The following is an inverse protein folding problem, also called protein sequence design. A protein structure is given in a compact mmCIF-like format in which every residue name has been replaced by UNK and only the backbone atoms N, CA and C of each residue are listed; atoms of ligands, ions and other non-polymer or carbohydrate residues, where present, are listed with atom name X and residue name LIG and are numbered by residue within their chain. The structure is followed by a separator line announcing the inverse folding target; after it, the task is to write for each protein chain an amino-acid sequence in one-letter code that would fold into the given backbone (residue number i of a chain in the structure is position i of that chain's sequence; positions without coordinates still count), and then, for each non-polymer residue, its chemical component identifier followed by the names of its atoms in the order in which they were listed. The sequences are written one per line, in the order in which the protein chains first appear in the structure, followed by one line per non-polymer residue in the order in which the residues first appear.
data_IF_714064981598
#
_entry.id   IF_714064981598
#
_cell.length_a   1.000
_cell.length_b   1.000
_cell.length_c   1.000
_cell.angle_alpha   90.00
_cell.angle_beta   90.00
_cell.angle_gamma   90.00
#
_symmetry.space_group_name_H-M   'P 1'
#
loop_
_entity.id
_entity.type
_entity.pdbx_description
1 polymer ?
#
# COMPACT_ATOMS: atom_id res chain seq x y z
N UNK A 1 -3.18 -78.45 -11.20
CA UNK A 1 -4.24 -77.58 -11.27
C UNK A 1 -4.69 -77.72 -12.65
N UNK A 2 -6.11 -77.77 -13.10
CA UNK A 2 -6.68 -77.91 -13.99
C UNK A 2 -6.57 -76.45 -15.00
N UNK A 3 -6.71 -76.58 -16.45
CA UNK A 3 -7.11 -76.13 -17.18
C UNK A 3 -7.99 -74.37 -17.20
N UNK A 4 -8.84 -75.68 -16.63
CA UNK A 4 -10.52 -74.75 -15.90
C UNK A 4 -9.80 -73.77 -15.52
N UNK A 5 -8.88 -73.97 -14.34
CA UNK A 5 -8.57 -72.79 -13.10
C UNK A 5 -7.97 -71.84 -14.06
N UNK A 6 -6.82 -71.90 -14.44
CA UNK A 6 -6.45 -70.74 -15.59
C UNK A 6 -6.78 -70.07 -16.52
N UNK A 7 -8.13 -70.73 -17.20
CA UNK A 7 -9.15 -69.93 -18.01
C UNK A 7 -9.84 -69.34 -17.25
N UNK A 8 -10.86 -69.31 -15.39
CA UNK A 8 -10.87 -68.77 -15.05
C UNK A 8 -10.34 -67.54 -14.32
N UNK A 9 -8.99 -67.43 -14.32
CA UNK A 9 -8.34 -66.72 -13.82
C UNK A 9 -7.73 -65.59 -14.77
N UNK A 10 -8.02 -65.65 -15.87
CA UNK A 10 -7.42 -64.98 -17.00
C UNK A 10 -8.66 -64.38 -17.86
N UNK A 11 -9.99 -64.91 -16.97
CA UNK A 11 -11.02 -64.17 -17.84
C UNK A 11 -11.44 -63.13 -16.62
N UNK A 12 -10.93 -63.27 -15.56
CA UNK A 12 -11.50 -62.15 -14.18
C UNK A 12 -10.59 -61.19 -14.13
N UNK A 13 -9.29 -61.69 -14.92
CA UNK A 13 -8.38 -60.32 -14.75
C UNK A 13 -8.10 -59.60 -16.48
N UNK A 14 -9.29 -60.22 -17.40
CA UNK A 14 -9.46 -59.08 -18.50
C UNK A 14 -10.54 -58.76 -18.35
N UNK A 15 -11.88 -58.98 -17.11
CA UNK A 15 -12.92 -57.97 -17.18
C UNK A 15 -12.45 -57.00 -16.19
N UNK A 16 -11.24 -57.08 -15.44
CA UNK A 16 -10.69 -56.02 -14.20
C UNK A 16 -9.93 -55.07 -14.90
N UNK A 17 -9.83 -55.63 -16.50
CA UNK A 17 -8.48 -54.75 -16.94
C UNK A 17 -9.57 -53.97 -18.12
N UNK A 18 -10.70 -54.24 -18.44
CA UNK A 18 -11.51 -53.76 -19.45
C UNK A 18 -12.42 -52.26 -18.37
N UNK A 19 -12.98 -52.92 -17.22
CA UNK A 19 -13.39 -51.80 -16.11
C UNK A 19 -12.66 -50.73 -15.66
N UNK A 20 -11.57 -50.69 -15.51
CA UNK A 20 -10.47 -49.96 -14.89
C UNK A 20 -10.27 -48.76 -16.74
N UNK A 21 -10.30 -49.62 -17.91
CA UNK A 21 -10.14 -48.46 -19.00
C UNK A 21 -11.59 -47.73 -19.42
N UNK A 22 -12.50 -48.58 -18.86
CA UNK A 22 -13.91 -47.22 -19.11
C UNK A 22 -14.05 -46.75 -17.85
N UNK A 23 -13.22 -46.54 -16.46
CA UNK A 23 -12.93 -45.37 -15.69
C UNK A 23 -12.18 -44.57 -16.06
N UNK A 24 -11.65 -45.42 -16.81
CA UNK A 24 -10.05 -43.95 -17.28
C UNK A 24 -10.52 -42.99 -18.85
N UNK A 25 -11.50 -43.78 -19.68
CA UNK A 25 -12.29 -42.91 -20.76
C UNK A 25 -13.35 -42.29 -20.01
N UNK A 26 -14.06 -42.56 -18.72
CA UNK A 26 -15.01 -41.49 -18.25
C UNK A 26 -14.65 -40.79 -17.34
N UNK A 27 -13.46 -40.58 -17.17
CA UNK A 27 -12.65 -38.90 -16.04
C UNK A 27 -12.65 -38.30 -17.07
N UNK A 28 -11.66 -38.06 -17.78
CA UNK A 28 -11.63 -37.15 -19.01
C UNK A 28 -12.49 -36.29 -19.45
N UNK A 29 -13.67 -36.69 -19.28
CA UNK A 29 -14.65 -35.94 -19.98
C UNK A 29 -15.50 -35.24 -18.38
N UNK A 30 -14.82 -34.50 -18.48
CA UNK A 30 -15.74 -33.05 -17.67
C UNK A 30 -14.91 -31.71 -16.79
N UNK A 31 -14.56 -31.37 -18.05
CA UNK A 31 -14.56 -29.50 -17.08
C UNK A 31 -14.76 -28.86 -18.33
N UNK A 32 -15.74 -28.43 -19.57
CA UNK A 32 -16.24 -27.44 -20.30
C UNK A 32 -15.87 -25.95 -19.18
N UNK A 33 -15.05 -25.34 -19.65
CA UNK A 33 -14.47 -23.85 -19.36
C UNK A 33 -15.75 -23.40 -19.61
N UNK A 34 -16.93 -22.73 -18.63
CA UNK A 34 -17.70 -21.38 -18.86
C UNK A 34 -16.95 -20.45 -18.64
N UNK A 35 -16.65 -20.19 -20.25
CA UNK A 35 -16.83 -18.54 -20.58
C UNK A 35 -18.37 -17.87 -20.34
N UNK A 36 -18.20 -16.88 -19.36
CA UNK A 36 -19.49 -16.18 -18.47
C UNK A 36 -18.98 -15.10 -19.50
N UNK A 37 -19.81 -15.11 -20.59
CA UNK A 37 -20.47 -14.12 -21.10
C UNK A 37 -20.80 -13.35 -19.89
N UNK A 38 -21.00 -11.78 -19.43
CA UNK A 38 -21.05 -10.54 -18.92
C UNK A 38 -21.30 -9.93 -19.48
N UNK A 39 -22.60 -9.82 -19.80
CA UNK A 39 -23.40 -8.73 -20.48
C UNK A 39 -23.13 -7.19 -19.83
N UNK A 40 -23.12 -6.39 -20.95
CA UNK A 40 -22.92 -5.31 -20.65
C UNK A 40 -23.74 -4.31 -20.06
N UNK A 41 -23.47 -3.95 -19.07
CA UNK A 41 -24.56 -2.74 -18.38
C UNK A 41 -23.53 -1.88 -18.18
N UNK A 42 -23.87 -0.42 -18.76
CA UNK A 42 -23.21 0.98 -18.41
C UNK A 42 -22.73 1.90 -17.56
N UNK A 43 -21.78 2.34 -17.61
CA UNK A 43 -21.45 3.21 -16.69
C UNK A 43 -21.03 2.98 -15.10
N UNK A 44 -19.70 2.49 -14.86
CA UNK A 44 -19.06 2.69 -13.40
C UNK A 44 -17.12 2.11 -13.84
N UNK A 45 -16.87 3.54 -13.73
CA UNK A 45 -15.26 3.21 -13.96
C UNK A 45 -14.65 2.12 -12.64
N UNK A 46 -14.58 0.96 -13.37
CA UNK A 46 -13.91 -0.26 -12.75
C UNK A 46 -12.77 0.00 -13.01
N UNK A 47 -11.89 0.54 -12.35
CA UNK A 47 -10.10 0.47 -11.79
C UNK A 47 -9.82 -1.01 -12.23
N UNK A 48 -10.30 -1.64 -11.51
CA UNK A 48 -9.96 -3.27 -11.36
C UNK A 48 -9.83 -3.93 -12.70
N UNK A 49 -10.52 -3.90 -13.69
CA UNK A 49 -10.82 -4.64 -14.85
C UNK A 49 -9.38 -4.68 -15.97
N UNK A 50 -8.85 -3.74 -15.83
CA UNK A 50 -7.67 -3.45 -16.99
C UNK A 50 -6.45 -3.87 -16.55
N UNK A 51 -6.22 -3.82 -14.85
CA UNK A 51 -4.94 -4.77 -14.55
C UNK A 51 -5.24 -6.37 -14.94
N UNK A 52 -6.00 -6.89 -14.72
CA UNK A 52 -6.03 -8.17 -14.39
C UNK A 52 -6.04 -8.99 -15.99
N UNK A 53 -6.68 -8.33 -17.03
CA UNK A 53 -6.16 -8.91 -18.64
C UNK A 53 -4.91 -8.95 -19.09
N UNK A 54 -3.91 -7.84 -18.07
CA UNK A 54 -2.78 -7.80 -19.24
C UNK A 54 -1.69 -8.52 -17.92
N UNK A 55 -1.99 -9.91 -17.12
CA UNK A 55 -1.08 -10.10 -16.51
C UNK A 55 -0.51 -11.37 -16.73
N UNK A 56 -0.73 -12.12 -17.67
CA UNK A 56 0.58 -12.88 -18.19
C UNK A 56 2.13 -12.47 -18.80
N UNK A 57 1.86 -11.60 -19.52
CA UNK A 57 3.03 -11.34 -20.50
C UNK A 57 3.93 -10.19 -20.05
N UNK A 58 4.04 -8.92 -19.52
CA UNK A 58 4.99 -8.45 -20.08
C UNK A 58 5.55 -7.79 -18.34
N UNK A 59 5.96 -8.38 -17.94
CA UNK A 59 6.97 -7.71 -16.52
C UNK A 59 7.82 -6.63 -16.97
N UNK A 60 8.50 -6.60 -17.34
CA UNK A 60 9.32 -5.50 -17.80
C UNK A 60 8.54 -4.16 -18.18
N UNK A 61 8.12 -4.60 -19.67
CA UNK A 61 7.66 -2.83 -20.77
C UNK A 61 6.05 -2.33 -19.14
N UNK A 62 5.76 -2.83 -18.42
CA UNK A 62 4.91 -2.60 -17.62
C UNK A 62 5.57 -1.45 -16.51
N UNK A 63 6.53 -2.25 -16.13
CA UNK A 63 7.82 -1.61 -14.78
C UNK A 63 7.53 0.10 -16.15
N UNK A 64 8.25 0.19 -16.84
CA UNK A 64 8.39 1.43 -17.84
C UNK A 64 7.19 2.34 -17.68
N UNK A 65 6.11 1.82 -18.03
CA UNK A 65 5.15 2.19 -18.15
C UNK A 65 4.20 2.74 -16.98
N UNK A 66 4.55 2.21 -16.07
CA UNK A 66 3.73 2.56 -14.45
C UNK A 66 4.76 3.94 -14.46
N UNK A 67 6.20 3.71 -14.52
CA UNK A 67 6.68 4.77 -13.82
C UNK A 67 6.82 5.94 -14.79
N UNK A 68 6.48 5.64 -15.93
CA UNK A 68 6.04 7.24 -17.08
C UNK A 68 4.61 7.45 -16.73
N UNK A 69 4.03 6.89 -16.01
CA UNK A 69 2.44 7.59 -15.14
C UNK A 69 3.00 7.94 -14.18
N UNK A 70 3.31 7.47 -13.20
CA UNK A 70 3.43 7.91 -12.00
C UNK A 70 4.32 9.24 -11.93
N UNK A 71 5.62 9.31 -12.34
CA UNK A 71 5.99 10.74 -13.47
C UNK A 71 5.35 11.37 -14.05
N UNK A 72 4.38 11.70 -14.69
CA UNK A 72 3.14 12.84 -15.51
C UNK A 72 2.49 12.58 -14.46
N UNK A 73 1.68 11.83 -13.12
CA UNK A 73 1.10 12.32 -11.98
C UNK A 73 1.22 12.99 -10.61
N UNK A 74 2.70 12.41 -10.67
CA UNK A 74 3.47 13.08 -9.31
C UNK A 74 3.20 14.67 -9.11
N UNK A 75 3.84 15.53 -10.10
CA UNK A 75 3.52 17.01 -9.98
C UNK A 75 2.05 17.35 -9.53
N UNK A 76 1.17 16.77 -10.08
CA UNK A 76 -0.32 16.90 -9.99
C UNK A 76 -1.00 16.68 -8.20
N UNK A 77 -0.35 15.39 -7.77
CA UNK A 77 -0.76 14.92 -7.00
C UNK A 77 0.02 15.49 -5.39
N UNK A 78 1.42 16.13 -5.78
CA UNK A 78 2.03 17.21 -4.96
C UNK A 78 1.78 18.09 -4.60
N UNK A 79 1.06 18.85 -5.75
CA UNK A 79 0.45 20.17 -5.79
C UNK A 79 -0.93 20.39 -5.51
N UNK A 80 -1.87 19.09 -5.20
CA UNK A 80 -2.91 19.27 -4.50
C UNK A 80 -2.41 18.99 -3.06
N UNK A 81 -1.29 17.88 -3.04
CA UNK A 81 -1.67 18.02 -1.33
C UNK A 81 -1.19 19.28 -0.63
N UNK A 82 -0.07 20.04 -1.34
CA UNK A 82 0.61 20.81 -0.89
C UNK A 82 -0.64 22.64 -1.13
N UNK A 83 -1.30 22.91 -2.13
CA UNK A 83 -2.34 23.28 -1.59
C UNK A 83 -3.18 23.15 -0.63
N UNK A 84 -3.47 21.77 -0.18
CA UNK A 84 -4.53 21.64 1.09
C UNK A 84 -3.71 21.91 1.92
N UNK A 85 -2.36 21.45 2.17
CA UNK A 85 -1.75 22.24 3.13
C UNK A 85 -1.53 23.39 3.74
N UNK A 86 -1.51 24.33 2.43
CA UNK A 86 -1.25 25.50 2.40
C UNK A 86 -2.62 26.68 2.95
N UNK A 87 -3.69 25.68 2.22
CA UNK A 87 -5.30 25.97 2.84
C UNK A 87 -5.46 25.94 4.21
N UNK A 88 -4.93 25.11 4.89
CA UNK A 88 -5.30 24.38 6.32
C UNK A 88 -4.06 25.12 7.14
N UNK A 89 -2.95 25.92 6.41
CA UNK A 89 -2.12 26.53 7.25
C UNK A 89 -2.83 28.20 7.16
N UNK A 90 -3.31 28.48 6.56
CA UNK A 90 -3.76 29.80 6.19
C UNK A 90 -5.09 29.75 7.13
N UNK A 91 -5.78 28.93 7.57
CA UNK A 91 -6.92 28.78 8.56
C UNK A 91 -6.51 28.48 9.76
N UNK A 92 -5.14 28.51 9.75
CA UNK A 92 -4.38 28.27 11.42
C UNK A 92 -4.44 26.86 11.75
N UNK A 93 -4.42 25.82 11.70
CA UNK A 93 -4.30 24.25 11.90
C UNK A 93 -2.60 24.35 12.65
N UNK A 94 -2.94 24.00 13.82
CA UNK A 94 -1.34 24.08 14.44
C UNK A 94 -1.21 22.67 14.40
N UNK A 95 -1.58 21.37 13.58
CA UNK A 95 -0.88 20.24 13.35
C UNK A 95 -2.06 19.82 11.99
N UNK A 96 -1.22 19.57 11.01
CA UNK A 96 -1.56 18.89 10.06
C UNK A 96 -0.75 17.49 9.78
N UNK A 97 -1.65 16.22 9.84
CA UNK A 97 -1.59 14.97 9.65
C UNK A 97 -1.64 14.41 8.62
N UNK A 98 -0.73 14.04 7.74
CA UNK A 98 -0.53 13.82 6.29
C UNK A 98 -0.03 12.08 6.09
N UNK A 99 -1.00 11.44 5.47
CA UNK A 99 -0.91 9.95 5.52
C UNK A 99 -0.20 9.55 4.22
N UNK A 100 0.78 9.03 3.85
CA UNK A 100 1.45 9.02 2.42
C UNK A 100 2.34 7.38 2.60
N UNK A 101 1.15 6.31 2.01
CA UNK A 101 2.08 5.27 1.71
C UNK A 101 3.58 5.49 1.74
N UNK A 102 3.76 6.22 0.35
CA UNK A 102 4.82 6.51 -0.24
C UNK A 102 5.69 7.13 0.00
N UNK A 103 5.57 8.20 1.23
CA UNK A 103 6.43 9.41 1.80
C UNK A 103 8.08 9.12 1.91
N UNK A 104 8.39 7.94 1.53
CA UNK A 104 10.40 8.14 1.50
C UNK A 104 10.10 7.92 -0.54
N UNK A 105 9.99 7.05 -0.76
CA UNK A 105 9.63 7.14 -2.55
C UNK A 105 9.71 8.18 -2.92
N UNK A 106 8.16 8.68 -2.31
CA UNK A 106 8.43 10.19 -3.21
C UNK A 106 9.07 11.33 -2.39
N UNK A 107 9.90 11.33 -1.57
CA UNK A 107 10.99 12.29 -1.02
C UNK A 107 10.50 13.26 -0.40
N UNK A 108 8.90 13.29 0.12
CA UNK A 108 8.74 14.10 1.04
C UNK A 108 8.75 14.34 2.40
N UNK A 109 9.78 12.97 2.95
CA UNK A 109 10.14 13.10 4.18
C UNK A 109 11.29 14.44 4.41
N UNK A 110 11.63 14.87 3.47
CA UNK A 110 12.19 16.48 3.40
C UNK A 110 11.41 17.56 4.11
N UNK A 111 9.90 17.74 4.00
CA UNK A 111 9.08 18.79 4.00
C UNK A 111 8.03 18.27 5.34
N UNK A 112 8.00 17.27 5.88
CA UNK A 112 7.18 16.53 6.53
C UNK A 112 7.87 16.03 8.20
N UNK A 113 7.74 16.63 9.30
CA UNK A 113 8.13 16.15 10.13
C UNK A 113 7.00 16.93 11.71
N UNK A 114 7.29 16.22 12.39
CA UNK A 114 8.29 14.83 12.65
C UNK A 114 7.52 13.75 11.90
N UNK A 115 8.22 11.91 11.24
CA UNK A 115 7.72 11.27 10.58
C UNK A 115 7.65 10.12 11.70
N UNK A 116 6.41 9.76 11.14
CA UNK A 116 5.78 8.69 12.18
C UNK A 116 5.48 7.23 11.29
N UNK A 117 5.96 6.37 11.46
CA UNK A 117 5.78 4.88 10.99
C UNK A 117 5.13 4.20 11.58
N UNK A 118 3.93 3.61 11.04
CA UNK A 118 3.60 2.50 12.16
C UNK A 118 4.04 0.82 11.65
N UNK A 119 4.87 0.25 12.33
CA UNK A 119 5.32 -0.92 11.89
C UNK A 119 4.98 -2.19 12.81
N UNK A 120 5.25 -3.40 11.55
CA UNK A 120 4.53 -4.39 11.93
C UNK A 120 5.52 -5.83 11.44
N UNK A 121 5.61 -6.78 12.39
CA UNK A 121 6.40 -7.64 12.22
C UNK A 121 6.07 -8.58 10.11
N UNK A 122 6.93 -8.95 9.44
CA UNK A 122 6.60 -9.32 8.24
C UNK A 122 5.47 -10.10 8.22
N UNK A 123 5.56 -11.29 9.16
CA UNK A 123 4.40 -12.02 9.40
C UNK A 123 3.12 -12.41 9.24
N UNK A 124 2.53 -11.08 10.34
CA UNK A 124 1.25 -10.40 10.53
C UNK A 124 1.52 -9.28 9.18
N UNK A 125 1.99 -8.78 9.06
CA UNK A 125 1.83 -7.80 8.00
C UNK A 125 1.21 -8.90 6.80
N UNK A 126 1.90 -9.85 6.18
CA UNK A 126 1.43 -10.55 5.12
C UNK A 126 0.35 -11.06 5.40
N UNK A 127 -0.18 -11.74 6.75
CA UNK A 127 -1.33 -12.49 7.36
C UNK A 127 -2.41 -11.25 7.39
N UNK A 128 -2.08 -10.10 7.61
CA UNK A 128 -3.30 -8.81 7.64
C UNK A 128 -3.57 -8.75 6.33
N UNK A 129 -2.60 -8.65 5.30
CA UNK A 129 -2.71 -8.36 3.91
C UNK A 129 -4.05 -8.95 3.48
N UNK A 130 -3.37 -10.50 3.31
CA UNK A 130 -3.82 -11.52 2.92
C UNK A 130 -5.94 -11.73 3.16
N UNK A 131 -5.92 -11.65 4.37
CA UNK A 131 -7.39 -11.39 5.42
C UNK A 131 -7.42 -10.12 4.81
N UNK A 132 -7.28 -9.06 4.47
CA UNK A 132 -7.77 -7.62 3.92
C UNK A 132 -8.78 -7.92 2.65
N UNK A 133 -7.28 -8.19 1.49
CA UNK A 133 -7.60 -8.16 0.12
C UNK A 133 -8.00 -9.60 -0.47
N UNK A 134 -8.39 -10.27 0.10
CA UNK A 134 -8.58 -11.74 -0.17
C UNK A 134 -7.55 -12.21 -1.02
N UNK A 135 -6.32 -12.08 -0.96
CA UNK A 135 -5.42 -12.30 -1.83
C UNK A 135 -4.49 -13.80 -1.71
N UNK A 136 -3.92 -14.43 -2.52
CA UNK A 136 -3.24 -15.63 -2.93
C UNK A 136 -1.76 -15.08 -2.40
N UNK A 137 -1.05 -15.65 -1.09
CA UNK A 137 0.25 -15.41 -0.39
C UNK A 137 1.35 -14.65 -1.56
N UNK A 138 1.84 -15.87 -2.25
CA UNK A 138 2.89 -15.00 -3.69
C UNK A 138 2.00 -13.56 -4.26
N UNK A 139 1.30 -13.36 -4.28
CA UNK A 139 0.64 -12.16 -4.93
C UNK A 139 0.51 -10.68 -3.69
N UNK A 140 0.47 -11.23 -2.46
CA UNK A 140 0.45 -10.22 -1.52
C UNK A 140 1.88 -10.07 -1.11
N UNK A 141 2.88 -11.44 -0.96
CA UNK A 141 4.33 -11.02 -1.07
C UNK A 141 4.87 -10.31 -1.97
N UNK A 142 4.41 -10.37 -3.66
CA UNK A 142 4.95 -9.50 -4.56
C UNK A 142 4.83 -7.77 -4.46
N UNK A 143 3.03 -7.79 -3.44
CA UNK A 143 2.65 -6.29 -3.62
C UNK A 143 3.65 -5.45 -2.44
N UNK A 144 4.10 -6.39 -1.58
CA UNK A 144 5.20 -5.95 -0.27
C UNK A 144 6.31 -5.75 -0.93
N UNK A 145 6.91 -6.77 -1.70
CA UNK A 145 8.51 -6.54 -2.19
C UNK A 145 8.17 -4.86 -3.18
N UNK A 146 7.18 -4.72 -3.53
CA UNK A 146 7.23 -3.61 -4.72
C UNK A 146 7.40 -2.40 -3.91
N UNK A 147 6.93 -2.42 -2.50
CA UNK A 147 7.25 -1.17 -1.73
C UNK A 147 8.74 -1.03 -0.98
N UNK A 148 9.34 0.61 -0.68
CA UNK A 148 10.71 0.10 0.23
C UNK A 148 10.14 -1.06 1.46
N UNK A 149 10.31 -1.78 2.42
CA UNK A 149 10.32 -2.54 3.09
C UNK A 149 10.15 -1.77 4.83
N UNK A 150 9.40 -2.20 5.40
CA UNK A 150 8.81 -1.49 7.04
C UNK A 150 10.11 -1.47 7.39
N UNK A 151 11.08 -2.37 7.65
CA UNK A 151 11.95 -1.91 8.51
C UNK A 151 12.73 -0.86 8.05
N UNK A 152 13.15 -0.51 6.63
CA UNK A 152 14.18 0.54 5.66
C UNK A 152 13.13 1.70 6.13
N UNK A 153 11.97 1.88 6.36
CA UNK A 153 11.18 2.96 6.79
C UNK A 153 11.06 3.24 8.36
N UNK A 154 11.17 2.00 9.38
CA UNK A 154 11.09 1.92 11.01
C UNK A 154 12.84 2.45 10.75
N UNK A 155 13.68 2.60 10.10
CA UNK A 155 14.88 2.94 10.23
C UNK A 155 15.45 4.77 9.95
N UNK A 156 14.23 4.83 9.45
CA UNK A 156 14.22 6.71 9.09
C UNK A 156 13.29 7.74 9.51
N UNK A 157 12.49 7.03 10.51
CA UNK A 157 11.38 7.82 10.93
C UNK A 157 12.11 8.08 12.61
N UNK A 158 11.18 9.45 12.81
CA UNK A 158 11.41 10.26 14.02
C UNK A 158 10.68 9.21 15.65
N UNK A 159 9.31 8.30 14.90
CA UNK A 159 8.88 8.57 15.69
C UNK A 159 8.14 6.98 14.83
N UNK A 160 8.41 5.79 16.08
CA UNK A 160 7.76 4.24 15.41
C UNK A 160 6.74 3.81 16.62
N UNK A 161 5.46 3.62 15.55
CA UNK A 161 4.38 2.87 16.45
C UNK A 161 4.60 1.47 16.05
N UNK A 162 4.95 0.78 17.39
CA UNK A 162 4.39 -0.83 17.30
C UNK A 162 3.10 -1.92 17.52
N UNK A 163 2.61 -2.05 16.11
CA UNK A 163 1.29 -2.36 16.22
C UNK A 163 1.13 -3.89 16.07
N UNK A 164 2.52 -5.23 16.13
CA UNK A 164 2.67 -6.27 16.59
C UNK A 164 1.41 -6.82 17.89
N UNK A 165 1.38 -5.86 18.94
CA UNK A 165 0.62 -5.97 19.94
C UNK A 165 -1.06 -6.27 20.01
N UNK A 166 -1.52 -6.19 21.06
CA UNK A 166 -2.87 -5.82 21.22
C UNK A 166 -3.43 -4.33 21.46
N UNK A 167 -5.01 -4.18 20.58
CA UNK A 167 -5.54 -2.74 20.32
C UNK A 167 -4.98 -1.91 21.49
N UNK A 168 -5.45 -2.04 22.69
CA UNK A 168 -5.24 -1.60 23.80
C UNK A 168 -3.91 -0.77 24.26
N UNK A 169 -2.93 -1.64 23.48
CA UNK A 169 -1.46 -1.13 23.93
C UNK A 169 -1.16 -0.72 22.89
N UNK A 170 -1.45 -0.87 21.51
CA UNK A 170 -1.50 0.58 20.21
C UNK A 170 -1.93 1.61 20.73
N UNK A 171 -3.18 1.79 21.08
CA UNK A 171 -3.74 3.45 21.69
C UNK A 171 -3.11 3.93 22.37
N UNK A 172 -2.47 3.18 23.70
CA UNK A 172 -1.81 3.48 24.80
C UNK A 172 -0.03 4.58 24.14
N UNK A 173 0.63 3.21 23.10
CA UNK A 173 1.74 3.88 22.80
C UNK A 173 1.18 5.21 21.27
N UNK A 174 -0.40 5.31 20.81
CA UNK A 174 -0.68 6.43 19.82
C UNK A 174 -0.71 7.90 21.08
N UNK A 175 -1.85 7.75 22.51
CA UNK A 175 -1.56 8.32 23.24
C UNK A 175 -0.40 9.54 23.47
N UNK A 176 0.56 8.61 23.36
CA UNK A 176 1.94 9.20 24.38
C UNK A 176 2.63 9.61 22.91
N UNK A 177 2.64 9.43 21.70
CA UNK A 177 2.93 9.69 20.76
C UNK A 177 2.20 11.52 20.28
N UNK A 178 0.79 11.41 20.61
CA UNK A 178 -0.20 12.59 20.33
C UNK A 178 0.45 13.32 21.53
N UNK A 179 0.79 13.05 22.99
CA UNK A 179 1.06 14.18 23.62
C UNK A 179 2.37 14.53 23.25
N UNK A 180 3.20 13.69 22.85
CA UNK A 180 4.95 14.24 22.00
C UNK A 180 4.39 15.84 20.97
N UNK A 181 3.62 15.28 20.41
CA UNK A 181 3.34 16.17 18.70
C UNK A 181 2.47 17.27 19.21
N UNK A 182 1.60 17.38 20.44
CA UNK A 182 0.66 18.62 21.10
C UNK A 182 1.71 19.45 22.15
N UNK A 183 3.04 18.69 21.86
CA UNK A 183 4.08 20.07 23.12
C UNK A 183 4.01 21.20 22.27
N UNK A 184 4.42 22.24 23.14
CA UNK A 184 4.84 23.69 22.56
C UNK A 184 5.79 23.69 21.53
N UNK A 185 5.79 24.54 20.57
CA UNK A 185 6.86 24.39 19.87
C UNK A 185 7.89 25.15 20.42
N UNK A 186 9.34 24.64 19.97
CA UNK A 186 10.75 25.41 20.49
C UNK A 186 11.01 26.42 19.77
N UNK A 187 11.54 27.20 20.78
CA UNK A 187 11.54 28.81 20.15
C UNK A 187 12.75 28.51 18.41
N UNK A 188 13.37 27.42 18.45
CA UNK A 188 13.64 27.10 17.15
C UNK A 188 12.52 26.58 15.61
N UNK A 189 11.31 26.18 16.14
CA UNK A 189 10.41 25.64 15.70
C UNK A 189 9.10 26.60 15.33
N UNK A 190 9.20 27.41 16.16
CA UNK A 190 8.44 28.64 16.25
C UNK A 190 8.77 29.61 15.51
N UNK A 191 10.57 30.15 15.31
CA UNK A 191 11.06 30.77 14.00
C UNK A 191 10.93 30.21 12.58
N UNK A 192 10.20 28.85 12.22
CA UNK A 192 10.14 28.31 11.57
C UNK A 192 8.56 28.23 10.77
N UNK A 193 7.79 28.37 11.97
CA UNK A 193 6.26 28.54 11.78
C UNK A 193 6.10 29.52 11.26
N UNK A 194 4.89 29.58 11.22
CA UNK A 194 3.71 30.85 10.50
C UNK A 194 4.20 32.19 11.23
N UNK A 195 4.33 32.45 12.31
CA UNK A 195 4.23 33.48 13.48
C UNK A 195 5.72 33.74 13.55
N UNK A 196 6.61 33.01 13.32
CA UNK A 196 8.17 33.49 13.36
C UNK A 196 8.53 34.07 12.24
N UNK A 197 8.14 33.67 11.31
CA UNK A 197 8.18 34.21 9.54
C UNK A 197 7.29 36.17 9.51
N UNK A 198 5.90 35.61 10.14
CA UNK A 198 5.37 36.94 9.95
C UNK A 198 5.82 37.78 11.20
N UNK A 199 6.88 37.93 12.44
CA UNK A 199 7.29 38.76 13.33
C UNK A 199 8.83 39.12 12.37
N UNK A 200 9.23 37.91 11.39
CA UNK A 200 10.54 38.23 10.96
C UNK A 200 10.06 39.49 9.65
N UNK A 201 8.89 39.63 9.22
CA UNK A 201 8.48 40.23 8.32
C UNK A 201 7.81 41.54 8.74
N UNK A 202 7.42 41.29 10.06
CA UNK A 202 7.10 42.52 10.56
C UNK A 202 8.21 43.49 11.28
N UNK A 203 9.19 43.08 11.90
CA UNK A 203 10.42 43.27 12.48
C UNK A 203 11.10 43.96 10.94
N UNK A 204 11.44 43.85 10.43
CA UNK A 204 12.00 43.72 8.88
C UNK A 204 11.09 45.86 8.45
N UNK A 205 10.12 45.18 8.15
CA UNK A 205 9.12 46.60 7.89
C UNK A 205 9.30 47.48 8.82
N UNK A 206 9.06 47.54 9.99
CA UNK A 206 9.03 48.44 10.86
C UNK A 206 10.52 49.11 11.20
N UNK A 207 11.62 48.09 10.99
CA UNK A 207 12.72 49.03 10.81
C UNK A 207 12.98 49.87 9.58
N UNK A 208 12.43 49.31 8.34
CA UNK A 208 12.46 50.29 6.97
C UNK A 208 11.47 51.40 7.36
N UNK A 209 10.39 51.27 8.16
CA UNK A 209 9.67 52.19 8.56
C UNK A 209 10.05 53.31 9.37
N UNK A 210 10.74 53.01 9.84
CA UNK A 210 11.76 54.30 11.07
C UNK A 210 13.00 54.99 10.51
N UNK A 211 13.39 54.00 9.87
CA UNK A 211 14.61 54.62 8.86
C UNK A 211 13.85 55.75 8.10
N UNK A 212 12.89 55.41 7.41
CA UNK A 212 12.20 56.58 6.36
C UNK A 212 11.74 57.38 7.03
N UNK A 213 11.46 57.58 8.56
CA UNK A 213 10.89 58.85 8.87
C UNK A 213 11.90 59.43 9.59
N UNK A 214 12.78 58.83 10.04
CA UNK A 214 14.34 59.81 10.27
C UNK A 214 14.65 60.36 9.40
N UNK A 215 14.75 60.07 8.21
CA UNK A 215 15.20 60.85 6.72
C UNK A 215 14.11 62.15 6.15
#
# INVERSE_FOLDING_TARGET
MSEIEKKKEAEETLKQRTKKEEIRTKGEERLPKQRRKKKTKKGKHRRHTFLDFAAEENRGEKGDMLSRLLRLQAPFISRGILMEVLKLWIKGCSIIVLDVPLLFEAKMDKWTKPIVVVWVDPKTQLQRLMIRDESMEEEAKNRINAQMSLDLKRSKADIVIDNTSSLEALHEQFQKVLTQITKPLTWTEFMLARNGALLALFSTFVSVAIFKKSA
#
